data_IF_979548307710
#
_entry.id   IF_979548307710
#
_cell.length_a   1.000
_cell.length_b   1.000
_cell.length_c   1.000
_cell.angle_alpha   90.00
_cell.angle_beta   90.00
_cell.angle_gamma   90.00
#
_symmetry.space_group_name_H-M   'P 1'
#
loop_
_entity.id
_entity.type
_entity.pdbx_description
1 polymer ?
#
# COMPACT_ATOMS: atom_id res chain seq x y z
N UNK A 1 22.75 -5.79 -19.99
CA UNK A 1 22.89 -5.41 -18.86
C UNK A 1 20.79 -5.42 -18.46
N UNK A 2 20.99 -6.70 -17.96
CA UNK A 2 19.68 -7.64 -18.17
C UNK A 2 18.98 -7.92 -17.13
N UNK A 3 18.03 -6.84 -17.06
CA UNK A 3 17.21 -6.73 -15.56
C UNK A 3 15.95 -7.13 -15.47
N UNK A 4 16.06 -8.87 -16.37
CA UNK A 4 15.09 -10.03 -16.61
C UNK A 4 14.87 -10.97 -15.88
N UNK A 5 16.03 -11.55 -14.66
CA UNK A 5 16.27 -12.23 -13.34
C UNK A 5 15.99 -12.03 -12.41
N UNK A 6 14.43 -11.23 -12.12
CA UNK A 6 14.45 -11.19 -10.65
C UNK A 6 13.31 -12.48 -10.77
N UNK A 7 13.37 -13.02 -9.82
CA UNK A 7 13.23 -14.29 -9.17
C UNK A 7 11.56 -13.99 -9.86
N UNK A 8 10.77 -15.33 -10.15
CA UNK A 8 9.45 -15.51 -10.13
C UNK A 8 8.95 -15.38 -8.78
N UNK A 9 9.30 -14.34 -8.00
CA UNK A 9 8.74 -14.82 -6.39
C UNK A 9 6.94 -14.80 -6.83
N UNK A 10 6.36 -15.76 -5.65
CA UNK A 10 5.43 -16.10 -5.96
C UNK A 10 4.25 -14.92 -6.30
N UNK A 11 2.95 -15.61 -6.13
CA UNK A 11 1.55 -14.53 -6.68
C UNK A 11 1.51 -13.92 -5.08
N UNK A 12 1.87 -12.89 -5.49
CA UNK A 12 2.22 -11.50 -4.47
C UNK A 12 3.35 -10.65 -3.54
N UNK A 13 4.66 -11.25 -4.44
CA UNK A 13 6.03 -10.63 -4.33
C UNK A 13 5.67 -9.43 -5.37
N UNK A 14 5.30 -8.03 -5.21
CA UNK A 14 5.11 -6.64 -5.59
C UNK A 14 6.66 -6.07 -5.59
N UNK A 15 6.61 -5.37 -6.38
CA UNK A 15 8.17 -4.74 -5.79
C UNK A 15 7.51 -3.40 -5.36
N UNK A 16 7.99 -3.03 -4.37
CA UNK A 16 7.88 -1.39 -3.66
C UNK A 16 7.73 -0.18 -4.52
N UNK A 17 8.33 -0.37 -5.73
CA UNK A 17 8.10 0.49 -7.05
C UNK A 17 7.35 0.41 -7.29
N UNK A 18 6.14 -0.72 -7.62
CA UNK A 18 4.96 -0.20 -8.15
C UNK A 18 4.51 -0.08 -7.59
N UNK A 19 4.36 -0.30 -6.09
CA UNK A 19 3.10 0.02 -5.22
C UNK A 19 2.99 1.61 -5.04
N UNK A 20 4.35 2.37 -4.93
CA UNK A 20 4.55 3.69 -4.94
C UNK A 20 3.87 4.13 -5.64
N UNK A 21 3.19 5.28 -5.40
CA UNK A 21 1.81 6.41 -6.09
C UNK A 21 0.60 5.16 -6.07
N UNK A 22 0.69 4.08 -5.95
CA UNK A 22 -1.38 3.33 -5.83
C UNK A 22 -1.64 3.85 -4.88
N UNK A 23 -2.69 4.30 -5.13
CA UNK A 23 -4.43 4.81 -4.51
C UNK A 23 -4.70 3.70 -3.49
N UNK A 24 -4.67 3.68 -1.97
CA UNK A 24 -5.11 2.83 -0.92
C UNK A 24 -6.26 2.95 -0.62
N UNK A 25 -7.43 2.47 -0.92
CA UNK A 25 -8.63 1.96 -0.56
C UNK A 25 -8.63 0.94 0.49
N UNK A 26 -10.29 1.40 1.77
CA UNK A 26 -10.25 0.65 2.60
C UNK A 26 -11.48 -0.82 1.80
N UNK A 27 -11.55 -1.78 2.39
CA UNK A 27 -12.69 -2.90 2.35
C UNK A 27 -13.77 -2.17 1.96
N UNK A 28 -13.97 -1.23 2.70
CA UNK A 28 -15.03 -0.19 2.64
C UNK A 28 -15.73 0.93 1.53
N UNK A 29 -14.40 0.81 0.65
CA UNK A 29 -13.99 1.56 -0.41
C UNK A 29 -13.97 2.71 -0.33
N UNK A 30 -13.25 3.35 1.10
CA UNK A 30 -12.86 4.34 1.46
C UNK A 30 -11.52 4.85 1.18
N UNK A 31 -11.44 5.99 0.14
CA UNK A 31 -9.59 6.22 -0.26
C UNK A 31 -8.69 7.02 1.00
N UNK A 32 -8.29 6.23 1.45
CA UNK A 32 -7.18 6.47 2.81
C UNK A 32 -5.75 7.29 1.98
N UNK A 33 -6.15 7.46 0.62
CA UNK A 33 -4.69 8.37 -0.10
C UNK A 33 -3.88 7.27 -1.03
N UNK A 34 -2.96 7.85 -1.18
CA UNK A 34 -2.09 7.03 -1.91
C UNK A 34 -0.15 6.79 -1.02
N UNK A 35 0.19 5.86 -1.68
CA UNK A 35 1.43 5.40 -1.36
C UNK A 35 2.39 6.25 -1.46
N UNK A 36 3.12 6.77 -0.68
CA UNK A 36 4.25 7.78 -0.89
C UNK A 36 5.67 7.77 -0.52
N UNK A 37 5.88 6.29 0.31
CA UNK A 37 6.56 5.78 1.17
C UNK A 37 6.75 4.60 1.38
N UNK A 38 7.64 3.69 2.10
CA UNK A 38 7.42 3.08 1.83
C UNK A 38 8.67 2.41 3.16
N UNK A 39 8.44 1.95 4.42
CA UNK A 39 9.63 1.94 5.40
C UNK A 39 9.51 0.49 6.29
N UNK A 40 10.78 -0.08 5.83
CA UNK A 40 10.83 -1.49 6.41
C UNK A 40 11.58 -1.16 7.89
N UNK A 41 10.67 -1.59 8.75
CA UNK A 41 10.96 -1.47 10.19
C UNK A 41 12.13 -3.25 10.69
N UNK A 42 12.58 -3.42 10.25
CA UNK A 42 13.37 -4.34 9.77
C UNK A 42 12.36 -6.30 9.98
N UNK A 43 11.37 -6.07 10.71
CA UNK A 43 10.51 -7.09 11.04
C UNK A 43 9.24 -7.28 9.88
N UNK A 44 8.93 -6.05 9.29
CA UNK A 44 7.60 -6.00 8.66
C UNK A 44 7.74 -4.55 7.59
N UNK A 45 7.40 -4.43 6.58
CA UNK A 45 7.61 -3.49 6.09
C UNK A 45 6.23 -2.75 5.79
N UNK A 46 6.53 -1.26 6.00
CA UNK A 46 5.10 0.12 5.99
C UNK A 46 4.82 0.63 4.98
N UNK A 47 3.91 0.70 4.66
CA UNK A 47 3.63 1.52 3.47
C UNK A 47 3.24 3.16 4.80
N UNK A 48 3.64 4.18 3.40
CA UNK A 48 3.55 5.56 4.17
C UNK A 48 2.47 5.79 2.93
N UNK A 49 1.15 5.93 3.11
CA UNK A 49 0.22 6.49 2.62
C UNK A 49 -0.06 8.17 3.12
N UNK A 50 0.11 8.96 1.77
CA UNK A 50 -0.20 10.18 1.92
C UNK A 50 -1.97 10.31 2.33
N UNK A 51 -2.50 10.90 2.67
CA UNK A 51 -4.01 11.36 3.02
C UNK A 51 -4.36 12.21 1.95
N UNK A 52 -5.23 12.20 1.26
CA UNK A 52 -5.87 13.70 0.84
C UNK A 52 -6.50 14.95 1.41
N UNK A 53 -6.03 15.97 0.90
CA UNK A 53 -6.51 17.31 1.35
C UNK A 53 -7.59 17.33 1.95
N UNK A 54 -8.90 16.80 1.50
CA UNK A 54 -10.12 16.58 1.85
C UNK A 54 -10.11 15.04 2.91
N UNK A 55 -9.27 14.63 3.85
CA UNK A 55 -9.45 13.74 4.26
C UNK A 55 -10.22 13.98 5.90
N UNK A 56 -11.58 12.87 6.20
CA UNK A 56 -12.53 13.35 6.81
C UNK A 56 -12.25 13.53 8.79
N UNK A 57 -10.58 12.77 8.56
CA UNK A 57 -10.09 12.67 9.82
C UNK A 57 -9.23 13.42 9.98
N UNK A 58 -8.35 14.62 8.56
CA UNK A 58 -7.76 15.36 9.22
C UNK A 58 -6.25 15.24 9.43
N UNK A 59 -5.88 13.45 8.86
CA UNK A 59 -4.78 12.94 9.28
C UNK A 59 -3.83 13.50 7.70
N UNK A 60 -2.43 13.60 7.88
CA UNK A 60 -1.84 13.96 6.94
C UNK A 60 -1.32 12.57 6.55
N UNK A 61 -0.86 11.77 7.04
CA UNK A 61 0.37 10.52 6.92
C UNK A 61 0.05 9.54 7.82
N UNK A 62 -0.85 8.13 7.16
CA UNK A 62 -1.00 7.02 7.50
C UNK A 62 0.04 5.63 7.35
N UNK A 63 0.12 5.50 8.44
CA UNK A 63 1.12 3.77 8.62
C UNK A 63 0.86 2.81 8.66
N UNK A 64 0.58 1.83 7.34
CA UNK A 64 -0.14 1.37 7.24
C UNK A 64 0.58 0.00 6.86
N UNK A 65 0.87 -1.16 7.90
CA UNK A 65 1.88 -2.28 7.59
C UNK A 65 1.80 -2.88 6.56
N UNK A 66 2.40 -3.75 5.77
CA UNK A 66 2.09 -4.44 4.24
C UNK A 66 1.93 -5.96 4.82
N UNK A 67 0.98 -6.26 5.83
CA UNK A 67 0.66 -7.71 6.12
C UNK A 67 -0.09 -8.43 4.68
N UNK A 68 0.09 -8.86 4.05
CA UNK A 68 -0.32 -9.69 2.98
C UNK A 68 -1.38 -10.61 3.65
N UNK A 69 -2.39 -10.49 3.06
CA UNK A 69 -4.14 -11.28 3.57
C UNK A 69 -4.90 -11.13 4.80
N UNK A 70 -3.97 -10.32 5.65
CA UNK A 70 -4.14 -9.56 7.08
C UNK A 70 -5.02 -8.38 6.81
N UNK A 71 -4.02 -7.53 6.45
CA UNK A 71 -4.16 -5.90 6.18
C UNK A 71 -3.87 -5.60 4.23
N UNK A 72 -3.44 -6.04 3.89
CA UNK A 72 -3.58 -6.15 2.43
C UNK A 72 -4.11 -7.66 1.93
N UNK A 73 -5.39 -7.05 1.39
CA UNK A 73 -6.44 -7.75 0.86
C UNK A 73 -6.30 -8.03 -1.05
N UNK A 74 -6.24 -7.02 -1.29
CA UNK A 74 -5.66 -7.07 -2.70
C UNK A 74 -4.85 -6.02 -3.29
N UNK A 75 -3.74 -6.39 -4.44
CA UNK A 75 -3.14 -5.66 -4.79
C UNK A 75 -3.50 -5.70 -6.14
N UNK A 76 -3.87 -4.05 -7.34
CA UNK A 76 -4.15 -4.62 -8.26
C UNK A 76 -3.53 -3.35 -9.00
N UNK A 77 -2.18 -3.62 -9.63
CA UNK A 77 -1.00 -2.83 -10.41
C UNK A 77 -1.67 -2.22 -11.92
N UNK A 78 -3.21 -2.86 -12.47
CA UNK A 78 -3.31 -2.41 -13.58
C UNK A 78 -4.36 -1.17 -13.59
N UNK A 79 -4.87 -1.25 -12.22
CA UNK A 79 -5.41 0.34 -11.92
C UNK A 79 -4.26 0.96 -10.77
N UNK A 80 -3.54 0.36 -10.69
CA UNK A 80 -2.78 0.86 -9.19
C UNK A 80 -3.32 1.17 -8.10
N UNK A 81 -4.32 0.09 -7.69
CA UNK A 81 -5.06 0.37 -6.17
C UNK A 81 -4.97 -0.57 -5.33
N UNK A 82 -4.79 -0.55 -4.17
CA UNK A 82 -4.75 -1.66 -3.06
C UNK A 82 -5.67 -1.47 -2.20
N UNK A 83 -6.15 -2.86 -2.34
CA UNK A 83 -7.42 -2.79 -1.13
C UNK A 83 -6.75 -3.08 -0.23
N UNK A 84 -7.10 -2.32 1.62
CA UNK A 84 -6.98 -2.72 2.19
C UNK A 84 -7.81 -2.86 3.39
N UNK A 85 -7.51 -3.34 4.62
CA UNK A 85 -8.39 -3.81 5.88
C UNK A 85 -8.09 -2.66 7.12
N UNK A 86 -8.28 -1.43 6.97
CA UNK A 86 -7.49 -0.28 7.60
C UNK A 86 -8.73 0.50 7.84
N UNK A 87 -8.53 0.95 9.33
CA UNK A 87 -9.39 1.81 9.60
C UNK A 87 -9.20 3.39 9.21
N UNK A 88 -10.14 4.23 8.88
CA UNK A 88 -9.53 5.36 8.47
C UNK A 88 -9.49 6.41 9.15
N UNK A 89 -9.72 5.99 10.81
CA UNK A 89 -9.47 7.01 12.08
C UNK A 89 -8.36 6.83 12.74
N UNK A 90 -7.37 5.69 12.19
CA UNK A 90 -6.33 5.14 13.13
C UNK A 90 -4.96 5.96 12.75
#
# INVERSE_FOLDING_TARGET
MDSSQLPKLGEGDYYWKDLMGCQVVTTEGYGLGKVIDMMETGSNDVLVIKANLKDAFGIKERLVPFLDGQVIKKVDLATRTIEVDWDPGF
#
